data_IF_231992806442
#
_entry.id   IF_231992806442
#
_cell.length_a   1.000
_cell.length_b   1.000
_cell.length_c   1.000
_cell.angle_alpha   90.00
_cell.angle_beta   90.00
_cell.angle_gamma   90.00
#
_symmetry.space_group_name_H-M   'P 1'
#
loop_
_entity.id
_entity.type
_entity.pdbx_description
1 polymer ?
#
# COMPACT_ATOMS: atom_id res chain seq x y z
N UNK A 1 27.74 66.08 -6.42
CA UNK A 1 27.34 66.73 -4.91
C UNK A 1 26.56 65.60 -4.68
N UNK A 2 26.83 64.98 -3.16
CA UNK A 2 26.82 64.17 -2.48
C UNK A 2 25.75 64.80 -1.41
N UNK A 3 24.45 63.88 -0.96
CA UNK A 3 23.98 64.47 0.58
C UNK A 3 23.92 62.95 1.34
N UNK A 4 24.20 63.45 2.42
CA UNK A 4 24.64 62.23 3.19
C UNK A 4 23.17 62.65 4.35
N UNK A 5 22.49 61.38 4.26
CA UNK A 5 22.17 61.39 6.07
C UNK A 5 22.44 59.69 6.34
N UNK A 6 23.20 59.78 7.70
CA UNK A 6 23.03 58.32 8.39
C UNK A 6 21.68 57.83 9.52
N UNK A 7 21.47 56.95 9.75
CA UNK A 7 20.17 57.22 11.27
C UNK A 7 20.55 55.37 11.31
N UNK A 8 21.14 55.06 12.67
CA UNK A 8 21.15 54.04 13.51
C UNK A 8 19.87 53.56 13.97
N UNK A 9 20.09 52.33 14.20
CA UNK A 9 19.10 51.91 14.75
C UNK A 9 19.17 50.04 15.50
N UNK A 10 19.72 49.74 16.00
CA UNK A 10 19.84 48.11 16.66
C UNK A 10 19.03 48.11 17.18
N UNK A 11 18.57 47.04 17.69
CA UNK A 11 18.15 46.42 18.72
C UNK A 11 17.39 44.74 18.38
N UNK A 12 18.07 43.50 19.26
CA UNK A 12 17.55 42.50 19.29
C UNK A 12 16.59 41.55 18.37
N UNK A 13 17.22 40.04 18.47
CA UNK A 13 16.86 38.99 18.88
C UNK A 13 17.75 37.85 18.67
N UNK A 14 18.16 37.12 19.09
CA UNK A 14 19.19 36.32 19.28
C UNK A 14 19.17 35.45 20.18
N UNK A 15 18.20 34.67 20.57
CA UNK A 15 17.54 33.46 21.39
C UNK A 15 16.89 32.52 21.17
N UNK A 16 17.61 31.59 20.42
CA UNK A 16 16.76 30.48 20.19
C UNK A 16 17.90 29.32 19.67
N UNK A 17 19.07 28.95 20.73
CA UNK A 17 20.21 28.08 19.77
C UNK A 17 21.24 27.40 21.27
N UNK A 18 20.44 27.23 22.41
CA UNK A 18 20.66 27.14 23.72
C UNK A 18 19.98 26.01 24.97
N UNK A 19 19.36 25.36 24.35
CA UNK A 19 18.38 24.23 24.74
C UNK A 19 18.67 22.43 24.60
N UNK A 20 20.16 22.47 23.62
CA UNK A 20 20.59 20.89 23.49
C UNK A 20 22.22 20.23 24.11
N UNK A 21 22.52 21.44 25.08
CA UNK A 21 24.04 20.79 25.55
C UNK A 21 23.75 20.96 27.04
N UNK A 22 22.60 20.30 27.95
CA UNK A 22 23.31 19.85 29.18
C UNK A 22 22.44 18.73 29.87
N UNK A 23 22.89 18.03 29.34
CA UNK A 23 22.86 16.10 29.99
C UNK A 23 23.90 15.55 29.85
N UNK A 24 25.05 15.75 29.88
CA UNK A 24 26.17 15.01 30.54
C UNK A 24 27.26 15.69 30.99
N UNK A 25 27.36 14.78 32.19
CA UNK A 25 28.15 14.91 33.28
C UNK A 25 27.92 15.20 34.71
N UNK A 26 28.41 14.13 35.64
CA UNK A 26 28.62 14.23 36.52
C UNK A 26 27.76 13.83 38.24
N UNK A 27 27.57 13.04 38.42
CA UNK A 27 27.16 12.45 39.57
C UNK A 27 28.31 11.30 40.34
N UNK A 28 29.54 11.49 40.78
CA UNK A 28 30.08 10.82 41.07
C UNK A 28 29.87 10.54 42.96
N UNK A 29 30.22 9.26 43.43
CA UNK A 29 30.61 8.84 44.73
C UNK A 29 29.68 9.19 46.06
N UNK A 30 29.00 7.75 46.73
CA UNK A 30 29.91 7.21 47.72
C UNK A 30 28.29 6.34 48.53
N UNK A 31 29.33 5.26 48.56
CA UNK A 31 28.29 4.40 49.68
C UNK A 31 28.56 2.77 49.16
N UNK A 32 29.52 2.32 49.93
CA UNK A 32 29.80 0.87 49.59
C UNK A 32 29.08 -0.26 50.41
N UNK A 33 28.90 -1.53 50.12
CA UNK A 33 28.63 -2.85 51.09
C UNK A 33 27.21 -3.50 50.79
N UNK A 34 27.18 -4.58 50.36
CA UNK A 34 26.45 -5.47 50.27
C UNK A 34 26.22 -6.60 48.75
N UNK A 35 28.02 -7.48 49.17
CA UNK A 35 27.22 -8.86 48.30
C UNK A 35 26.30 -9.65 49.05
N UNK A 36 25.40 -10.04 47.86
CA UNK A 36 23.84 -10.55 47.78
C UNK A 36 24.37 -11.35 46.57
N UNK A 37 24.51 -12.81 46.57
CA UNK A 37 24.72 -13.92 45.59
C UNK A 37 23.38 -14.45 45.85
N UNK A 38 22.27 -14.02 44.52
CA UNK A 38 21.13 -14.42 44.39
C UNK A 38 21.65 -15.30 43.58
N UNK A 39 21.58 -16.85 43.80
CA UNK A 39 21.75 -18.29 42.90
C UNK A 39 20.11 -17.90 43.53
N UNK A 40 19.63 -18.48 41.98
CA UNK A 40 18.11 -18.41 41.64
C UNK A 40 17.61 -18.70 40.44
N UNK A 41 17.24 -19.50 40.21
CA UNK A 41 16.54 -20.89 39.05
C UNK A 41 16.57 -20.52 37.51
N UNK A 42 17.32 -21.01 37.18
CA UNK A 42 16.72 -21.20 35.69
C UNK A 42 15.07 -22.34 35.57
N UNK A 43 13.76 -21.37 35.99
CA UNK A 43 12.26 -21.77 35.85
C UNK A 43 12.38 -22.21 34.35
N UNK A 44 12.74 -23.80 33.74
CA UNK A 44 11.92 -24.54 32.41
C UNK A 44 10.51 -24.21 32.70
N UNK A 45 9.81 -23.85 32.03
CA UNK A 45 8.93 -23.40 32.11
C UNK A 45 8.02 -24.64 31.25
N UNK A 46 8.16 -25.55 32.24
CA UNK A 46 7.11 -26.72 31.18
C UNK A 46 5.58 -26.15 31.28
N UNK A 47 5.13 -26.65 29.97
CA UNK A 47 3.84 -25.23 29.62
C UNK A 47 2.76 -26.02 30.15
N UNK A 48 1.26 -25.63 29.86
CA UNK A 48 -0.10 -26.28 30.15
C UNK A 48 -0.69 -26.44 28.98
N UNK A 49 -1.21 -27.48 28.39
CA UNK A 49 -1.67 -28.14 27.63
C UNK A 49 -2.43 -26.59 27.01
N UNK A 50 -2.50 -26.29 26.07
CA UNK A 50 -4.18 -25.32 25.12
C UNK A 50 -4.38 -26.43 24.36
N UNK A 51 -5.69 -26.50 24.94
CA UNK A 51 -6.97 -27.54 24.48
C UNK A 51 -7.16 -26.43 23.02
N UNK A 52 -7.21 -27.16 21.89
CA UNK A 52 -7.51 -26.90 20.74
C UNK A 52 -9.47 -27.58 21.31
N UNK A 53 -9.97 -25.89 21.09
CA UNK A 53 -10.82 -25.60 20.86
C UNK A 53 -11.33 -25.10 19.39
N UNK A 54 -11.23 -25.91 18.45
CA UNK A 54 -12.18 -25.90 17.09
C UNK A 54 -13.56 -24.79 17.24
N UNK A 55 -12.76 -23.69 17.02
CA UNK A 55 -13.89 -22.92 16.81
C UNK A 55 -13.49 -22.32 15.13
N UNK A 56 -14.01 -23.10 14.02
CA UNK A 56 -13.96 -22.57 12.69
C UNK A 56 -14.56 -21.28 12.75
N UNK A 57 -13.64 -20.22 12.76
CA UNK A 57 -13.95 -18.85 12.10
C UNK A 57 -13.96 -18.90 10.79
N UNK A 58 -14.78 -19.15 10.20
CA UNK A 58 -14.85 -18.82 9.05
C UNK A 58 -14.15 -17.64 8.50
N UNK A 59 -12.92 -17.37 8.01
CA UNK A 59 -12.09 -16.24 7.51
C UNK A 59 -12.39 -15.95 6.08
N UNK A 60 -13.08 -15.15 5.71
CA UNK A 60 -13.74 -14.96 4.30
C UNK A 60 -12.69 -15.53 3.30
N UNK A 61 -12.56 -16.47 2.51
CA UNK A 61 -12.15 -16.95 1.33
C UNK A 61 -11.61 -15.81 0.91
N UNK A 62 -10.64 -15.21 0.64
CA UNK A 62 -10.21 -13.96 -0.07
C UNK A 62 -10.21 -14.22 -1.59
N UNK A 63 -10.45 -13.30 -2.59
CA UNK A 63 -11.03 -13.70 -3.85
C UNK A 63 -9.47 -14.21 -4.36
N UNK A 64 -10.04 -15.23 -5.02
CA UNK A 64 -8.79 -16.36 -5.62
C UNK A 64 -8.24 -14.89 -6.69
N UNK A 65 -7.32 -14.54 -6.14
CA UNK A 65 -5.83 -14.51 -7.54
C UNK A 65 -5.79 -14.42 -8.61
N UNK A 66 -7.32 -13.61 -9.10
CA UNK A 66 -7.08 -13.26 -10.51
C UNK A 66 -7.04 -11.29 -10.18
N UNK A 67 -6.17 -10.85 -10.84
CA UNK A 67 -6.01 -9.42 -11.34
C UNK A 67 -6.53 -8.29 -10.07
N UNK A 68 -5.77 -8.16 -8.65
CA UNK A 68 -6.27 -7.58 -7.43
C UNK A 68 -5.91 -6.00 -8.17
N UNK A 69 -6.73 -5.59 -9.59
CA UNK A 69 -6.77 -4.16 -9.81
C UNK A 69 -7.32 -3.47 -8.93
N UNK A 70 -6.87 -2.03 -8.37
CA UNK A 70 -7.14 -1.89 -7.10
C UNK A 70 -8.19 -0.67 -7.70
N UNK A 71 -9.67 -0.41 -7.43
CA UNK A 71 -10.60 0.56 -7.79
C UNK A 71 -10.55 1.73 -6.52
N UNK A 72 -10.63 3.07 -7.09
CA UNK A 72 -10.59 4.23 -6.10
C UNK A 72 -11.82 4.48 -5.21
N UNK A 73 -12.87 3.83 -6.28
CA UNK A 73 -14.29 3.99 -5.40
C UNK A 73 -15.12 5.29 -5.52
N UNK A 74 -14.76 6.05 -6.29
CA UNK A 74 -15.26 7.21 -7.32
C UNK A 74 -14.69 7.94 -7.98
N UNK A 75 -15.17 9.65 -8.86
CA UNK A 75 -14.49 10.42 -9.23
C UNK A 75 -13.74 11.33 -8.69
N UNK A 76 -12.55 11.59 -8.78
CA UNK A 76 -11.95 12.61 -7.81
C UNK A 76 -10.92 11.50 -6.51
N UNK A 77 -11.22 10.74 -6.68
CA UNK A 77 -10.81 9.98 -5.41
C UNK A 77 -9.47 8.85 -6.27
N UNK A 78 -7.98 9.29 -5.71
CA UNK A 78 -6.88 8.74 -6.03
C UNK A 78 -6.80 7.59 -4.89
N UNK A 79 -6.47 6.44 -5.43
CA UNK A 79 -5.63 5.20 -4.86
C UNK A 79 -4.54 4.31 -5.09
N UNK A 80 -4.26 3.89 -4.54
CA UNK A 80 -2.50 3.28 -4.25
C UNK A 80 -2.27 2.50 -2.97
N UNK A 81 -0.70 2.11 -3.34
CA UNK A 81 -0.26 0.90 -2.51
C UNK A 81 0.88 2.03 -1.47
N UNK A 82 1.11 1.85 -0.12
CA UNK A 82 2.23 2.62 0.42
C UNK A 82 2.90 1.02 0.46
N UNK A 83 4.22 0.80 -0.07
CA UNK A 83 5.09 -0.41 0.00
C UNK A 83 6.14 -0.17 1.18
N UNK A 84 5.77 -1.12 2.02
CA UNK A 84 7.28 -1.47 3.00
C UNK A 84 7.85 -2.23 3.04
N UNK A 85 9.22 -2.54 2.98
CA UNK A 85 10.58 -3.39 3.15
C UNK A 85 10.52 -3.87 4.54
N UNK A 86 10.45 -5.26 4.95
CA UNK A 86 11.04 -6.18 6.04
C UNK A 86 12.69 -5.60 6.05
N UNK A 87 13.74 -5.50 5.28
CA UNK A 87 15.10 -5.79 5.23
C UNK A 87 15.64 -7.23 4.81
N UNK A 88 14.47 -8.20 5.40
CA UNK A 88 15.06 -9.56 4.84
C UNK A 88 14.89 -9.75 3.50
N UNK A 89 14.70 -9.02 2.71
CA UNK A 89 14.85 -9.22 1.13
C UNK A 89 16.04 -9.40 0.85
N UNK A 90 16.44 -9.76 -0.80
CA UNK A 90 17.69 -9.92 -1.57
C UNK A 90 18.13 -8.92 -2.27
N UNK A 91 19.80 -8.72 -2.11
CA UNK A 91 19.92 -7.60 -3.24
C UNK A 91 19.74 -6.44 -2.66
N UNK A 92 19.31 -5.30 -3.36
CA UNK A 92 18.63 -3.99 -2.84
C UNK A 92 17.42 -3.46 -1.81
N UNK A 93 16.95 -5.00 -1.51
CA UNK A 93 15.55 -4.85 -0.69
C UNK A 93 16.53 -5.66 0.68
N UNK A 94 17.66 -5.99 1.05
CA UNK A 94 18.37 -6.54 2.08
C UNK A 94 18.82 -5.14 2.21
N UNK A 95 18.75 -4.91 4.21
CA UNK A 95 18.91 -4.01 4.88
C UNK A 95 18.83 -3.93 6.22
N UNK A 96 19.01 -3.08 7.28
CA UNK A 96 19.39 -3.33 8.90
C UNK A 96 17.87 -3.84 9.51
N UNK A 97 16.40 -3.45 8.67
CA UNK A 97 15.48 -3.30 9.41
C UNK A 97 14.26 -2.41 8.66
N UNK A 98 13.05 -2.04 9.23
CA UNK A 98 11.86 -2.21 7.82
C UNK A 98 12.07 -0.81 7.67
N UNK A 99 11.81 -0.69 6.55
CA UNK A 99 11.96 0.36 5.30
C UNK A 99 11.15 0.93 4.47
N UNK A 100 11.14 1.95 3.83
CA UNK A 100 9.82 2.54 3.21
C UNK A 100 10.50 2.03 1.88
N UNK A 101 9.35 1.52 0.81
CA UNK A 101 10.05 1.90 -0.34
C UNK A 101 9.35 2.76 -1.18
N UNK A 102 8.09 2.85 -1.08
CA UNK A 102 7.43 4.29 -1.77
C UNK A 102 5.81 4.28 -1.50
N UNK A 103 5.36 5.11 -2.40
CA UNK A 103 4.13 5.04 -2.60
C UNK A 103 3.67 5.24 -4.40
N UNK A 104 2.72 4.19 -4.51
CA UNK A 104 2.91 4.12 -5.97
C UNK A 104 1.12 4.60 -6.09
N UNK A 105 0.43 5.28 -6.85
CA UNK A 105 -0.72 5.67 -7.27
C UNK A 105 -0.98 4.19 -8.21
N UNK A 106 -2.21 3.49 -8.13
CA UNK A 106 -2.79 2.41 -8.52
C UNK A 106 -3.41 2.97 -9.96
N UNK A 107 -2.39 3.49 -10.97
CA UNK A 107 -2.77 4.01 -12.24
C UNK A 107 -2.90 2.39 -13.20
N UNK A 108 -3.56 3.04 -13.98
CA UNK A 108 -3.81 1.71 -15.01
C UNK A 108 -2.20 1.24 -15.48
N UNK A 109 -2.25 -0.37 -15.52
CA UNK A 109 -2.90 -1.10 -15.42
C UNK A 109 -3.42 -2.00 -14.46
N UNK A 110 -2.72 -1.07 -12.88
CA UNK A 110 -2.85 -1.78 -11.73
C UNK A 110 -4.46 -1.51 -11.38
N UNK A 111 -4.89 -0.04 -11.33
CA UNK A 111 -5.62 0.51 -11.25
C UNK A 111 -6.36 1.51 -11.64
N UNK A 112 -7.39 2.08 -11.06
CA UNK A 112 -8.49 2.91 -11.87
C UNK A 112 -7.93 4.39 -11.55
N UNK A 113 -6.73 4.64 -10.45
CA UNK A 113 -6.62 5.75 -10.25
C UNK A 113 -6.04 6.22 -11.32
N UNK A 114 -6.51 7.74 -11.51
CA UNK A 114 -5.99 8.79 -12.42
C UNK A 114 -4.59 8.72 -12.32
N UNK A 115 -4.00 9.35 -13.51
CA UNK A 115 -2.45 10.44 -13.10
C UNK A 115 -2.91 11.94 -12.47
N UNK A 116 -2.47 11.89 -11.59
CA UNK A 116 -3.14 13.60 -11.53
C UNK A 116 -1.08 14.03 -11.56
N UNK A 117 -0.66 14.82 -12.53
CA UNK A 117 0.87 15.57 -12.27
C UNK A 117 0.51 16.50 -11.63
N UNK A 118 1.89 16.75 -10.59
CA UNK A 118 1.86 17.75 -10.00
C UNK A 118 1.88 18.87 -10.38
N UNK A 119 1.71 20.08 -9.59
CA UNK A 119 1.95 21.49 -9.89
C UNK A 119 2.99 22.00 -10.06
N UNK A 120 4.36 21.62 -9.77
CA UNK A 120 5.08 22.07 -10.61
C UNK A 120 5.99 20.77 -11.23
N UNK A 121 5.80 21.02 -12.63
CA UNK A 121 6.21 19.79 -13.17
C UNK A 121 7.79 20.11 -13.25
N UNK A 122 8.51 21.13 -12.93
CA UNK A 122 10.09 20.60 -12.45
C UNK A 122 10.38 20.47 -11.67
N UNK A 123 9.14 20.36 -10.67
CA UNK A 123 9.97 19.76 -9.21
C UNK A 123 11.13 18.12 -9.56
N UNK A 124 12.34 18.39 -8.55
CA UNK A 124 12.98 17.54 -8.50
C UNK A 124 13.48 17.09 -6.61
N UNK A 125 13.86 16.37 -6.12
CA UNK A 125 14.59 16.17 -5.17
C UNK A 125 15.54 16.69 -4.57
N UNK A 126 15.29 17.75 -3.58
CA UNK A 126 16.62 18.61 -3.21
C UNK A 126 17.44 18.09 -2.07
N UNK A 127 16.65 17.49 -1.61
CA UNK A 127 17.51 16.33 -0.08
C UNK A 127 16.77 15.02 -0.15
N UNK A 128 17.72 14.17 0.68
CA UNK A 128 17.17 12.91 0.65
C UNK A 128 16.12 12.99 1.90
N UNK A 129 14.94 12.55 2.14
CA UNK A 129 13.26 12.52 3.17
C UNK A 129 14.14 11.75 4.12
N UNK A 130 13.47 12.25 5.17
CA UNK A 130 13.74 11.97 6.87
C UNK A 130 13.69 10.16 6.59
N UNK A 131 12.76 9.72 6.36
CA UNK A 131 12.18 8.35 6.49
C UNK A 131 12.90 7.52 5.05
N UNK A 132 13.45 8.21 4.40
CA UNK A 132 14.73 7.57 3.20
C UNK A 132 16.21 7.39 4.11
N UNK A 133 16.45 8.05 4.95
CA UNK A 133 17.85 8.45 6.07
C UNK A 133 18.28 7.30 6.57
N UNK A 134 19.68 6.60 6.50
CA UNK A 134 19.98 5.00 6.95
C UNK A 134 21.04 5.04 6.62
N UNK A 135 21.50 3.67 7.13
CA UNK A 135 23.00 3.35 6.90
C UNK A 135 23.44 3.17 5.46
N UNK A 136 21.99 2.63 4.59
CA UNK A 136 22.34 2.66 3.08
C UNK A 136 22.34 3.89 2.71
N UNK A 137 21.24 5.00 2.45
CA UNK A 137 21.44 6.09 2.16
C UNK A 137 23.21 6.78 2.65
N UNK A 138 23.38 6.85 3.51
CA UNK A 138 24.73 6.89 4.01
C UNK A 138 26.42 6.67 3.48
N UNK A 139 25.77 5.01 3.11
CA UNK A 139 27.07 4.65 2.54
C UNK A 139 26.78 4.60 0.53
N UNK A 140 25.61 4.95 0.28
CA UNK A 140 25.49 4.87 -0.80
C UNK A 140 24.96 5.91 -1.33
N UNK A 141 25.25 7.11 -1.06
CA UNK A 141 24.25 8.14 -1.66
C UNK A 141 23.50 8.84 -3.24
N UNK A 142 24.66 8.19 -4.16
CA UNK A 142 24.54 8.31 -5.14
C UNK A 142 22.92 7.45 -5.86
N UNK A 143 23.41 5.87 -5.06
CA UNK A 143 22.24 4.90 -5.44
C UNK A 143 21.10 5.42 -4.97
N UNK A 144 20.95 5.89 -3.29
CA UNK A 144 19.71 6.72 -3.18
C UNK A 144 18.87 7.57 -3.78
N UNK A 145 19.97 8.46 -4.15
CA UNK A 145 19.54 9.57 -4.75
C UNK A 145 18.83 9.27 -6.27
N UNK A 146 19.40 8.21 -6.83
CA UNK A 146 18.94 7.48 -8.23
C UNK A 146 17.84 6.59 -7.81
N UNK A 147 17.66 6.40 -6.19
CA UNK A 147 16.11 5.43 -6.08
C UNK A 147 15.14 6.15 -5.98
N UNK A 148 15.44 6.99 -4.82
CA UNK A 148 14.21 8.71 -4.77
C UNK A 148 14.11 9.02 -6.46
N UNK A 149 14.90 8.90 -7.23
CA UNK A 149 14.62 10.06 -8.33
C UNK A 149 13.25 9.04 -9.08
N UNK A 150 13.70 7.83 -9.07
CA UNK A 150 12.83 6.50 -9.44
C UNK A 150 11.51 6.54 -9.28
N UNK A 151 11.34 7.03 -7.11
CA UNK A 151 10.31 6.93 -6.96
C UNK A 151 9.28 7.92 -7.28
N UNK A 152 10.12 9.43 -7.49
CA UNK A 152 9.36 10.44 -7.63
C UNK A 152 9.01 10.70 -9.38
N UNK A 153 9.66 9.84 -10.57
CA UNK A 153 9.49 10.12 -12.10
C UNK A 153 8.57 8.78 -11.84
N UNK A 154 8.34 7.77 -12.04
CA UNK A 154 7.51 6.48 -12.03
C UNK A 154 6.44 6.87 -11.25
N UNK A 155 6.37 7.07 -10.19
CA UNK A 155 5.35 7.28 -8.89
C UNK A 155 4.28 8.51 -8.89
N UNK A 156 5.58 9.36 -7.98
CA UNK A 156 4.89 10.34 -7.43
C UNK A 156 4.95 11.41 -8.64
N UNK A 157 4.76 11.55 -9.63
CA UNK A 157 4.61 12.35 -11.11
C UNK A 157 3.00 11.96 -11.13
N UNK A 158 2.43 11.21 -10.96
CA UNK A 158 1.30 10.98 -11.16
C UNK A 158 0.22 10.95 -9.31
N UNK A 159 0.72 11.08 -8.71
CA UNK A 159 0.61 11.04 -7.18
C UNK A 159 -0.27 12.64 -6.75
N UNK A 160 -0.85 13.21 -7.22
CA UNK A 160 -1.55 14.53 -7.49
C UNK A 160 -1.04 15.82 -5.70
N UNK A 161 0.60 15.17 -5.84
CA UNK A 161 1.72 16.21 -5.26
C UNK A 161 1.58 17.45 -5.65
N UNK A 162 1.90 18.38 -4.86
CA UNK A 162 2.20 19.99 -5.21
C UNK A 162 3.70 19.88 -6.11
N UNK A 163 4.60 19.28 -5.10
CA UNK A 163 6.19 18.73 -5.66
C UNK A 163 6.94 17.61 -4.71
N UNK A 164 7.81 17.15 -5.21
CA UNK A 164 8.29 15.88 -4.63
C UNK A 164 8.76 15.89 -3.44
N UNK A 165 9.16 17.07 -3.18
CA UNK A 165 9.85 17.11 -1.53
C UNK A 165 7.89 17.06 -0.81
N UNK A 166 6.89 17.59 -1.80
CA UNK A 166 5.57 17.23 -0.71
C UNK A 166 5.11 15.96 -0.90
N UNK A 167 5.99 14.98 -1.74
CA UNK A 167 5.17 13.64 -2.20
C UNK A 167 6.37 12.91 -1.55
N UNK A 168 7.70 13.16 -0.87
CA UNK A 168 8.18 12.42 0.17
C UNK A 168 7.63 12.83 1.37
N UNK A 169 7.14 14.33 1.95
CA UNK A 169 6.64 14.65 3.22
C UNK A 169 5.26 13.19 3.39
N UNK A 170 4.72 13.36 2.62
CA UNK A 170 3.68 12.04 2.41
C UNK A 170 4.26 11.17 3.19
N UNK A 171 4.58 10.37 2.28
CA UNK A 171 5.10 9.16 1.98
C UNK A 171 5.98 8.91 3.63
N UNK A 172 6.62 9.66 3.89
CA UNK A 172 6.75 9.15 5.25
C UNK A 172 6.38 9.60 6.65
N UNK A 173 5.01 10.41 6.51
CA UNK A 173 4.03 10.52 7.29
C UNK A 173 3.53 9.50 7.55
N UNK A 174 3.16 8.91 6.27
CA UNK A 174 2.35 7.79 5.95
C UNK A 174 2.78 6.28 6.74
N UNK A 175 3.91 6.20 6.53
CA UNK A 175 4.88 5.07 6.85
C UNK A 175 5.27 4.88 8.39
N UNK A 176 5.50 6.22 9.11
CA UNK A 176 5.96 6.25 10.22
C UNK A 176 4.70 4.98 11.59
N UNK A 177 3.86 5.12 11.51
CA UNK A 177 3.51 4.46 12.72
C UNK A 177 3.44 2.94 12.03
N UNK A 178 3.52 2.00 10.51
CA UNK A 178 3.55 1.33 10.07
C UNK A 178 4.53 0.72 10.54
N UNK A 179 5.55 1.54 9.91
CA UNK A 179 7.04 1.04 10.45
C UNK A 179 7.54 0.81 11.89
N UNK A 180 7.31 1.42 12.91
CA UNK A 180 7.31 1.42 14.23
C UNK A 180 6.53 0.02 14.73
N UNK A 181 5.16 -0.65 13.89
CA UNK A 181 4.79 -2.25 13.92
C UNK A 181 5.99 -3.14 13.81
N UNK A 182 6.33 -2.89 12.20
CA UNK A 182 6.93 -3.62 11.71
C UNK A 182 8.69 -3.82 12.71
N UNK A 183 9.18 -2.41 12.78
CA UNK A 183 10.49 -2.45 13.87
C UNK A 183 10.02 -3.27 14.99
N UNK A 184 9.32 -3.22 15.79
CA UNK A 184 8.28 -4.01 16.86
C UNK A 184 8.95 -5.75 16.46
N UNK A 185 7.97 -6.18 15.54
CA UNK A 185 8.26 -7.27 15.12
C UNK A 185 9.52 -8.24 14.34
N UNK A 186 10.25 -7.39 13.98
CA UNK A 186 11.65 -7.79 13.38
C UNK A 186 12.59 -8.11 14.26
N UNK A 187 12.50 -7.18 15.60
CA UNK A 187 13.33 -7.57 16.91
C UNK A 187 12.66 -8.79 17.93
N UNK A 188 11.50 -9.35 17.00
CA UNK A 188 11.26 -10.98 17.53
C UNK A 188 11.28 -12.43 16.40
N UNK A 189 12.13 -11.41 15.46
CA UNK A 189 12.40 -12.55 14.56
C UNK A 189 11.31 -12.67 13.02
N UNK A 190 9.95 -11.61 13.47
CA UNK A 190 9.02 -11.86 12.76
C UNK A 190 9.34 -12.52 10.92
N UNK A 191 8.83 -13.28 10.10
CA UNK A 191 9.14 -12.85 8.86
C UNK A 191 8.00 -12.15 8.03
N UNK A 192 7.34 -11.61 7.10
CA UNK A 192 6.74 -10.78 6.40
C UNK A 192 5.36 -11.33 6.58
N UNK A 193 5.30 -12.19 6.79
CA UNK A 193 3.91 -12.82 6.86
C UNK A 193 2.97 -12.75 8.38
N UNK A 194 4.01 -12.85 9.16
CA UNK A 194 4.00 -12.41 10.23
C UNK A 194 4.09 -10.90 10.94
N UNK A 195 4.79 -10.44 10.14
CA UNK A 195 4.65 -8.62 9.96
C UNK A 195 3.51 -8.27 9.63
N UNK A 196 3.01 -9.02 8.56
CA UNK A 196 1.52 -8.46 7.69
C UNK A 196 0.40 -8.87 8.99
N UNK A 197 0.82 -9.75 9.63
CA UNK A 197 -0.14 -10.12 10.63
C UNK A 197 -0.40 -9.27 11.93
N UNK A 198 0.61 -8.52 12.16
CA UNK A 198 1.17 -7.49 13.05
C UNK A 198 0.23 -6.30 12.68
N UNK A 199 0.40 -6.01 11.42
CA UNK A 199 0.06 -4.37 10.98
C UNK A 199 -1.54 -4.84 10.33
N UNK A 200 -2.38 -5.96 10.35
CA UNK A 200 -3.50 -6.12 10.15
C UNK A 200 -4.05 -6.00 11.44
N UNK A 201 -3.60 -6.55 13.09
CA UNK A 201 -3.47 -6.88 14.32
C UNK A 201 -3.75 -4.93 14.65
N UNK A 202 -2.81 -4.27 13.91
CA UNK A 202 -2.42 -2.90 14.34
C UNK A 202 -3.58 -1.65 14.18
N UNK A 203 -4.40 -2.64 13.20
CA UNK A 203 -5.66 -1.73 12.41
C UNK A 203 -4.99 -1.35 10.97
N UNK A 204 -4.17 -1.57 10.47
CA UNK A 204 -3.59 -1.09 9.13
C UNK A 204 -3.88 -1.65 8.20
N UNK A 205 -4.18 -1.33 7.09
CA UNK A 205 -5.08 -1.66 5.66
C UNK A 205 -4.08 -2.35 4.84
N UNK A 206 -3.60 -3.93 5.22
CA UNK A 206 -2.61 -4.60 4.45
C UNK A 206 -3.79 -5.10 3.36
N UNK A 207 -2.89 -4.27 1.84
CA UNK A 207 -3.68 -5.01 0.82
C UNK A 207 -3.17 -6.31 -0.03
N UNK A 208 -1.38 -6.30 0.24
CA UNK A 208 -0.92 -7.36 -0.38
C UNK A 208 0.24 -7.55 0.48
N UNK A 209 0.99 -8.80 -0.15
CA UNK A 209 2.34 -9.51 0.48
C UNK A 209 3.12 -9.49 -0.61
N UNK A 210 4.12 -9.02 -0.78
CA UNK A 210 5.11 -9.48 -1.89
C UNK A 210 6.61 -10.56 -1.11
N UNK A 211 6.14 -11.48 -1.14
CA UNK A 211 7.38 -11.98 -1.23
C UNK A 211 8.53 -12.91 -1.25
N UNK A 212 8.43 -12.38 -2.74
CA UNK A 212 9.62 -12.21 -3.41
C UNK A 212 10.87 -11.45 -3.03
N UNK A 213 10.31 -9.93 -2.32
CA UNK A 213 11.24 -8.81 -2.33
C UNK A 213 10.72 -8.68 -0.27
N UNK A 214 9.63 -9.02 -0.09
CA UNK A 214 9.64 -9.47 1.31
C UNK A 214 9.34 -7.86 1.73
N UNK A 215 7.79 -7.65 0.67
CA UNK A 215 7.74 -6.35 0.98
C UNK A 215 5.75 -6.52 1.46
N UNK A 216 5.42 -5.32 2.66
CA UNK A 216 4.02 -5.55 2.88
C UNK A 216 3.06 -3.99 2.01
N UNK A 217 2.32 -4.39 1.19
CA UNK A 217 1.51 -3.33 0.25
C UNK A 217 0.77 -2.67 1.63
N UNK A 218 0.30 -1.33 1.69
CA UNK A 218 -0.81 -1.11 2.36
C UNK A 218 -1.72 -0.11 1.58
N UNK A 219 -2.82 -0.27 1.49
CA UNK A 219 -3.90 0.54 0.53
C UNK A 219 -3.90 1.62 1.34
N UNK A 220 -4.41 3.16 0.36
CA UNK A 220 -4.08 4.00 0.46
C UNK A 220 -5.04 5.00 -0.54
N UNK A 221 -5.84 6.18 0.09
CA UNK A 221 -6.85 6.73 -1.10
C UNK A 221 -6.25 8.42 -0.56
N UNK A 222 -6.49 8.98 -1.56
CA UNK A 222 -6.21 10.33 -1.44
C UNK A 222 -7.76 11.12 -2.38
N UNK A 223 -7.99 12.75 -1.41
CA UNK A 223 -8.71 13.69 -1.73
C UNK A 223 -8.18 14.99 -2.22
N UNK A 224 -8.84 15.82 -2.97
CA UNK A 224 -8.15 17.28 -2.95
C UNK A 224 -8.33 17.56 -1.34
N UNK A 225 -8.14 19.08 -0.82
CA UNK A 225 -8.15 19.86 0.76
C UNK A 225 -9.14 20.80 -0.19
N UNK A 226 -9.81 20.96 0.32
CA UNK A 226 -10.81 21.92 0.20
C UNK A 226 -9.66 23.41 -0.03
N UNK A 227 -9.84 24.58 -1.11
CA UNK A 227 -8.60 25.52 -1.41
C UNK A 227 -7.37 24.71 -1.85
N UNK A 228 -7.22 23.41 -1.85
CA UNK A 228 -5.98 22.97 -2.21
C UNK A 228 -5.67 22.34 -3.30
N UNK A 229 -4.65 22.78 -4.50
CA UNK A 229 -4.61 21.85 -5.44
C UNK A 229 -3.85 20.37 -5.18
N UNK A 230 -3.78 20.10 -3.99
CA UNK A 230 -2.99 19.03 -4.08
C UNK A 230 -3.77 17.64 -3.57
N UNK A 231 -3.65 16.86 -3.36
CA UNK A 231 -3.85 15.52 -2.95
C UNK A 231 -3.50 15.23 -1.41
N UNK A 232 -4.57 14.94 -0.18
CA UNK A 232 -4.25 14.58 0.79
C UNK A 232 -4.43 12.83 0.86
N UNK A 233 -3.40 12.01 1.25
CA UNK A 233 -3.08 10.60 0.96
C UNK A 233 -3.79 10.17 2.96
N UNK A 234 -4.41 9.17 2.72
CA UNK A 234 -4.50 8.65 3.90
C UNK A 234 -4.43 6.72 3.88
N UNK A 235 -3.95 6.17 4.92
CA UNK A 235 -4.12 4.73 4.72
C UNK A 235 -5.67 4.60 4.87
N UNK A 236 -6.40 3.74 4.02
CA UNK A 236 -7.33 2.97 3.98
C UNK A 236 -7.35 1.83 3.38
N UNK A 237 -8.44 0.83 3.76
CA UNK A 237 -9.12 -0.48 2.98
C UNK A 237 -9.70 0.08 1.66
N UNK A 238 -9.62 -0.77 0.33
CA UNK A 238 -10.37 -0.42 -0.64
C UNK A 238 -11.91 0.10 -0.38
N UNK A 239 -12.71 -0.83 0.11
CA UNK A 239 -14.20 -0.75 0.55
C UNK A 239 -14.56 0.29 1.46
N UNK A 240 -13.06 1.37 2.32
CA UNK A 240 -13.81 2.29 2.75
C UNK A 240 -13.07 3.83 2.15
N UNK A 241 -12.55 3.60 0.87
CA UNK A 241 -11.97 4.63 0.06
C UNK A 241 -12.76 6.13 -0.19
N UNK A 242 -14.47 5.44 -0.54
CA UNK A 242 -15.36 6.40 -0.40
C UNK A 242 -15.66 7.08 0.56
N UNK A 243 -15.72 6.33 2.04
CA UNK A 243 -15.60 7.03 3.56
C UNK A 243 -14.86 8.01 3.70
N UNK A 244 -13.74 7.42 3.44
CA UNK A 244 -12.40 8.15 3.77
C UNK A 244 -12.00 9.28 2.97
N UNK A 245 -11.60 9.15 1.69
CA UNK A 245 -11.64 10.15 0.86
C UNK A 245 -12.52 10.82 -0.29
N UNK A 246 -13.87 10.20 0.31
CA UNK A 246 -14.98 10.75 -0.74
C UNK A 246 -15.58 12.60 -0.48
N UNK A 247 -14.70 13.16 0.36
CA UNK A 247 -14.83 14.65 0.39
C UNK A 247 -16.05 14.92 1.16
N UNK A 248 -16.87 13.85 2.06
CA UNK A 248 -18.02 14.48 2.87
C UNK A 248 -19.26 14.54 1.12
N UNK A 249 -19.29 14.83 0.07
CA UNK A 249 -20.68 14.00 -0.09
C UNK A 249 -20.78 12.70 0.55
N UNK A 250 -21.90 13.32 1.41
CA UNK A 250 -22.41 11.86 1.93
C UNK A 250 -23.26 11.41 0.78
N UNK A 251 -23.06 9.96 0.67
CA UNK A 251 -23.30 9.29 -0.71
C UNK A 251 -25.08 9.70 -1.34
N UNK A 252 -25.00 10.75 -2.20
CA UNK A 252 -25.60 11.12 -2.45
C UNK A 252 -26.71 10.25 -3.16
N UNK A 253 -27.90 10.26 -2.65
CA UNK A 253 -28.68 9.09 -2.90
C UNK A 253 -29.01 8.79 -4.15
N UNK A 254 -28.37 7.64 -4.54
CA UNK A 254 -28.67 7.65 -6.18
C UNK A 254 -29.72 7.80 -6.46
N UNK A 255 -29.24 8.78 -7.70
CA UNK A 255 -30.54 9.28 -8.11
C UNK A 255 -31.68 8.12 -8.14
N UNK A 256 -33.13 7.66 -8.18
CA UNK A 256 -34.13 6.87 -7.36
C UNK A 256 -33.52 6.41 -8.92
N UNK A 257 -33.11 5.10 -8.37
CA UNK A 257 -33.30 3.86 -9.56
C UNK A 257 -34.37 3.70 -10.64
N UNK A 258 -34.40 4.57 -11.57
CA UNK A 258 -35.41 4.35 -12.68
C UNK A 258 -36.44 3.06 -12.07
N UNK A 259 -37.48 2.78 -11.95
CA UNK A 259 -38.22 1.57 -11.36
C UNK A 259 -38.02 0.64 -12.82
N UNK A 260 -36.96 -0.42 -11.64
CA UNK A 260 -36.43 -1.46 -12.51
C UNK A 260 -37.77 -1.80 -13.62
N UNK A 261 -37.03 -2.37 -14.95
CA UNK A 261 -37.77 -2.74 -15.60
C UNK A 261 -37.94 -3.54 -14.95
N UNK A 262 -39.36 -4.24 -14.90
CA UNK A 262 -40.23 -5.49 -14.45
C UNK A 262 -39.21 -6.45 -14.83
N UNK A 263 -39.11 -7.57 -14.22
CA UNK A 263 -38.16 -8.85 -14.31
C UNK A 263 -37.56 -8.70 -15.79
N UNK A 264 -36.74 -8.57 -16.06
CA UNK A 264 -36.06 -8.57 -17.49
C UNK A 264 -36.16 -10.45 -17.64
N UNK A 265 -36.93 -10.93 -18.43
CA UNK A 265 -37.04 -12.25 -18.85
C UNK A 265 -35.64 -12.68 -18.25
N UNK A 266 -35.73 -14.00 -17.95
CA UNK A 266 -34.96 -14.47 -18.04
C UNK A 266 -33.99 -14.92 -19.77
N UNK A 267 -32.81 -14.27 -19.92
CA UNK A 267 -32.04 -14.65 -20.63
C UNK A 267 -32.60 -16.17 -21.65
N UNK A 268 -33.18 -16.21 -22.57
CA UNK A 268 -33.97 -17.12 -22.72
C UNK A 268 -32.75 -18.53 -22.71
N UNK A 269 -33.75 -19.68 -22.52
CA UNK A 269 -32.39 -21.06 -21.96
C UNK A 269 -31.91 -21.11 -23.99
N UNK A 270 -30.80 -21.16 -24.20
CA UNK A 270 -30.19 -21.10 -25.33
C UNK A 270 -30.92 -22.08 -26.18
N UNK A 271 -32.10 -22.18 -26.91
CA UNK A 271 -32.91 -23.13 -27.12
C UNK A 271 -33.03 -22.97 -28.46
N UNK A 272 -31.91 -24.32 -28.92
CA UNK A 272 -31.23 -24.52 -30.92
C UNK A 272 -30.58 -23.95 -31.30
N UNK A 273 -29.23 -23.00 -30.47
CA UNK A 273 -28.47 -23.08 -30.94
C UNK A 273 -27.16 -24.27 -31.47
N UNK A 274 -27.04 -23.80 -32.51
CA UNK A 274 -25.38 -24.81 -32.86
C UNK A 274 -23.96 -24.52 -33.13
N UNK A 275 -23.51 -25.03 -32.68
CA UNK A 275 -21.84 -24.51 -33.06
C UNK A 275 -21.10 -24.75 -34.31
N UNK A 276 -21.16 -24.05 -35.49
CA UNK A 276 -20.65 -23.71 -36.61
C UNK A 276 -18.72 -23.73 -36.99
N UNK A 277 -18.11 -24.40 -37.35
CA UNK A 277 -16.43 -24.26 -37.69
C UNK A 277 -16.09 -22.96 -38.14
N UNK A 278 -15.46 -22.77 -37.05
CA UNK A 278 -14.84 -20.70 -36.95
C UNK A 278 -16.05 -20.53 -36.95
N UNK A 279 -17.12 -20.14 -36.27
CA UNK A 279 -17.99 -19.17 -35.78
C UNK A 279 -18.33 -19.09 -34.59
N UNK A 280 -18.06 -18.25 -34.08
CA UNK A 280 -18.84 -17.87 -32.48
C UNK A 280 -20.31 -18.77 -31.89
N UNK A 281 -20.56 -19.92 -31.14
CA UNK A 281 -21.60 -20.21 -30.83
C UNK A 281 -22.64 -19.43 -29.91
N UNK A 282 -23.74 -19.88 -29.07
CA UNK A 282 -24.34 -19.56 -28.46
C UNK A 282 -23.31 -19.45 -27.15
N UNK A 283 -23.58 -17.69 -26.25
CA UNK A 283 -22.91 -17.34 -25.55
C UNK A 283 -22.67 -18.60 -23.37
N UNK A 284 -22.14 -18.38 -23.77
CA UNK A 284 -21.54 -19.45 -22.46
C UNK A 284 -20.87 -18.65 -21.15
N UNK A 285 -20.94 -19.52 -20.01
CA UNK A 285 -19.94 -19.08 -18.57
C UNK A 285 -18.91 -20.15 -18.55
N UNK A 286 -19.75 -21.37 -18.85
CA UNK A 286 -18.87 -22.71 -18.57
C UNK A 286 -19.09 -23.51 -19.37
N UNK A 287 -17.75 -24.57 -19.55
CA UNK A 287 -17.90 -25.72 -20.58
C UNK A 287 -19.65 -26.50 -20.27
N UNK A 288 -20.27 -26.56 -19.40
CA UNK A 288 -21.45 -27.01 -19.05
C UNK A 288 -22.68 -26.88 -20.01
N UNK A 289 -22.53 -25.42 -20.24
CA UNK A 289 -23.38 -24.33 -20.45
C UNK A 289 -23.79 -24.92 -22.51
N UNK A 290 -22.63 -25.69 -22.93
CA UNK A 290 -22.58 -25.85 -23.97
C UNK A 290 -22.72 -27.14 -24.64
N UNK A 291 -22.96 -28.04 -23.95
CA UNK A 291 -23.34 -29.33 -23.65
C UNK A 291 -24.80 -29.65 -23.65
N UNK A 292 -24.77 -30.39 -24.59
CA UNK A 292 -26.58 -30.66 -25.43
C UNK A 292 -26.36 -29.69 -26.73
N UNK A 293 -25.58 -29.04 -27.23
CA UNK A 293 -25.86 -27.95 -28.34
C UNK A 293 -25.19 -28.93 -29.61
N UNK A 294 -26.05 -28.95 -30.50
CA UNK A 294 -25.47 -29.47 -31.48
C UNK A 294 -24.06 -28.71 -32.01
N UNK A 295 -22.93 -29.51 -32.15
CA UNK A 295 -21.79 -29.12 -32.94
C UNK A 295 -20.93 -28.41 -31.54
N UNK A 296 -21.56 -28.20 -30.79
CA UNK A 296 -20.21 -27.12 -29.49
C UNK A 296 -19.83 -28.26 -28.60
N UNK A 297 -18.19 -28.38 -27.87
CA UNK A 297 -17.51 -28.68 -27.53
C UNK A 297 -17.29 -27.78 -25.85
N UNK A 298 -17.42 -26.52 -25.80
CA UNK A 298 -17.06 -26.17 -25.07
C UNK A 298 -17.22 -24.47 -24.75
N UNK A 299 -17.08 -23.93 -23.76
CA UNK A 299 -17.12 -22.40 -23.56
C UNK A 299 -15.55 -21.79 -24.37
N UNK A 300 -14.81 -22.52 -24.04
CA UNK A 300 -13.33 -22.22 -24.39
C UNK A 300 -12.84 -20.51 -23.86
N UNK A 301 -13.40 -20.31 -22.72
CA UNK A 301 -13.40 -19.31 -22.13
C UNK A 301 -13.51 -17.52 -22.60
N UNK A 302 -14.07 -17.85 -23.78
CA UNK A 302 -14.14 -16.72 -24.88
C UNK A 302 -16.04 -15.92 -24.65
N UNK A 303 -16.71 -16.64 -23.71
CA UNK A 303 -18.01 -16.33 -23.64
C UNK A 303 -18.99 -16.65 -24.65
N UNK A 304 -18.57 -17.95 -25.41
CA UNK A 304 -19.04 -18.34 -26.63
C UNK A 304 -18.73 -19.75 -26.97
N UNK A 305 -19.76 -20.85 -26.68
CA UNK A 305 -19.67 -21.96 -27.31
C UNK A 305 -18.73 -22.16 -28.24
N UNK A 306 -17.69 -23.15 -28.46
CA UNK A 306 -17.21 -23.43 -29.96
C UNK A 306 -17.13 -25.00 -30.25
N UNK A 307 -17.06 -25.24 -31.90
CA UNK A 307 -16.69 -26.18 -32.27
C UNK A 307 -15.60 -27.18 -32.49
N UNK A 308 -14.35 -25.92 -31.69
CA UNK A 308 -13.05 -26.57 -31.47
C UNK A 308 -12.86 -27.62 -30.07
N UNK A 309 -11.85 -28.49 -30.14
CA UNK A 309 -11.61 -29.12 -29.03
C UNK A 309 -10.65 -28.59 -28.43
N UNK A 310 -10.27 -28.91 -26.95
CA UNK A 310 -9.09 -28.20 -26.10
C UNK A 310 -7.70 -29.18 -27.32
N UNK A 311 -7.07 -27.96 -27.98
CA UNK A 311 -5.64 -28.34 -28.61
C UNK A 311 -4.85 -29.01 -27.15
N UNK A 312 -4.61 -30.60 -27.82
CA UNK A 312 -3.83 -30.78 -26.67
C UNK A 312 -2.15 -30.48 -26.42
N UNK A 313 -1.72 -29.17 -26.64
CA UNK A 313 -0.52 -28.80 -26.51
C UNK A 313 -0.19 -27.93 -25.44
N UNK A 314 -1.17 -27.95 -24.23
CA UNK A 314 -0.79 -27.38 -23.34
C UNK A 314 -1.01 -28.41 -22.21
N UNK A 315 -0.20 -29.34 -21.90
CA UNK A 315 0.04 -30.17 -20.91
C UNK A 315 1.28 -30.13 -20.21
N UNK A 316 2.14 -29.61 -21.10
CA UNK A 316 3.66 -29.14 -20.70
C UNK A 316 4.08 -28.37 -20.38
N UNK A 317 3.56 -27.47 -19.49
CA UNK A 317 4.13 -26.09 -19.17
C UNK A 317 3.84 -25.89 -17.50
#
# INVERSE_FOLDING_TARGET
MPVLMAGEGAVAQEVVSQQRRQRCGLVALLGSLGALATVGLVVKRQGPGLRQHGGELDMPTGPTARQNKMSCGGEGILCGVLALESGQGSGYYKHKGPAVHGLWPEVKPYGDSACVAPGDKNSRITSVPICYQGEEASADPSHEKSFLNHEWTKHGSCAGADSANGFFATICSLAQAPLEVMTKGEKTGSDIDALASDLRSAGFPVFSVDKKFDQVMLSACASKSEGSSSYVWKLAPPEKFAEVCGGGVSPQPSPPTPPSPGPSPSPPTPSGGKCMKSQHGPACQSDSDCTGLAGCLRCAKSGFCTSQPLQSTQLAS
#
